data_IF_638801926816
#
_entry.id   IF_638801926816
#
_cell.length_a   1.000
_cell.length_b   1.000
_cell.length_c   1.000
_cell.angle_alpha   90.00
_cell.angle_beta   90.00
_cell.angle_gamma   90.00
#
_symmetry.space_group_name_H-M   'P 1'
#
loop_
_entity.id
_entity.type
_entity.pdbx_description
1 polymer ?
#
# COMPACT_ATOMS: atom_id res chain seq x y z
N UNK A 1 -8.74 -11.02 -3.89
CA UNK A 1 -7.40 -10.63 -4.04
C UNK A 1 -6.76 -9.74 -3.05
N UNK A 2 -5.69 -10.07 -2.57
CA UNK A 2 -4.84 -9.53 -1.82
C UNK A 2 -3.87 -8.77 -2.75
N UNK A 3 -3.69 -7.84 -2.25
CA UNK A 3 -2.51 -7.08 -2.70
C UNK A 3 -1.61 -6.06 -1.74
N UNK A 4 -0.55 -6.39 -2.06
CA UNK A 4 0.57 -5.78 -1.62
C UNK A 4 1.36 -4.59 -1.76
N UNK A 5 1.71 -3.54 -0.98
CA UNK A 5 2.17 -2.12 -1.48
C UNK A 5 3.53 -2.21 -0.96
N UNK A 6 4.72 -1.80 -1.06
CA UNK A 6 5.77 -0.80 -0.85
C UNK A 6 6.21 0.12 -1.51
N UNK A 7 7.29 0.79 -1.59
CA UNK A 7 7.87 2.04 -1.74
C UNK A 7 8.92 3.32 -1.27
N UNK A 8 9.24 4.10 -1.75
CA UNK A 8 10.10 4.85 -1.33
C UNK A 8 8.82 5.76 -0.55
N UNK A 9 9.86 6.78 0.01
CA UNK A 9 8.94 8.32 0.55
C UNK A 9 8.31 8.88 -0.87
N UNK A 10 7.33 9.31 -1.29
CA UNK A 10 6.92 9.86 -1.86
C UNK A 10 7.35 11.29 -2.32
N UNK A 11 7.69 12.11 -3.27
CA UNK A 11 7.71 13.00 -3.47
C UNK A 11 6.13 13.93 -3.41
N UNK A 12 6.02 14.94 -3.44
CA UNK A 12 5.14 15.98 -2.84
C UNK A 12 3.97 16.16 -4.07
N UNK A 13 4.72 16.06 -5.70
CA UNK A 13 3.84 15.88 -6.69
C UNK A 13 3.19 13.90 -6.99
N UNK A 14 3.89 13.22 -6.40
CA UNK A 14 3.75 11.85 -6.45
C UNK A 14 2.35 11.45 -5.19
N UNK A 15 2.19 12.53 -4.39
CA UNK A 15 1.01 12.15 -3.27
C UNK A 15 -0.70 11.80 -4.16
N UNK A 16 -0.97 12.80 -4.96
CA UNK A 16 -1.91 12.71 -5.51
C UNK A 16 -1.96 11.24 -6.48
N UNK A 17 -0.79 10.68 -7.30
CA UNK A 17 -1.24 9.20 -7.85
C UNK A 17 -1.02 8.54 -7.05
N UNK A 18 -0.58 8.50 -5.76
CA UNK A 18 -0.15 7.51 -4.80
C UNK A 18 -2.08 6.90 -4.33
N UNK A 19 -2.51 7.88 -3.84
CA UNK A 19 -3.50 8.16 -3.20
C UNK A 19 -4.48 7.53 -4.27
N UNK A 20 -4.46 8.07 -5.83
CA UNK A 20 -5.87 7.50 -6.49
C UNK A 20 -5.27 6.00 -7.00
N UNK A 21 -4.22 5.45 -6.99
CA UNK A 21 -3.57 4.18 -6.97
C UNK A 21 -4.26 3.71 -5.86
N UNK A 22 -4.20 3.84 -4.16
CA UNK A 22 -4.95 3.08 -3.11
C UNK A 22 -6.28 3.12 -3.49
N UNK A 23 -7.13 4.77 -3.83
CA UNK A 23 -8.37 4.06 -3.99
C UNK A 23 -9.23 3.43 -4.99
N UNK A 24 -8.37 3.34 -6.49
CA UNK A 24 -8.67 1.96 -6.73
C UNK A 24 -8.26 0.32 -6.19
N UNK A 25 -7.39 0.64 -5.67
CA UNK A 25 -6.96 -0.95 -5.25
C UNK A 25 -8.22 -1.43 -4.05
N UNK A 26 -8.27 -0.09 -3.15
CA UNK A 26 -9.60 -0.43 -2.33
C UNK A 26 -10.62 -0.44 -2.63
N UNK A 27 -10.88 -0.11 -4.09
CA UNK A 27 -12.41 -0.67 -4.74
C UNK A 27 -12.12 -1.81 -5.33
N UNK A 28 -11.14 -2.52 -5.47
CA UNK A 28 -11.14 -3.97 -6.18
C UNK A 28 -10.47 -5.02 -5.06
N UNK A 29 -10.33 -4.67 -4.12
CA UNK A 29 -9.43 -5.87 -3.51
C UNK A 29 -9.74 -5.50 -1.95
N UNK A 30 -10.87 -6.29 -1.19
CA UNK A 30 -10.73 -6.27 0.68
C UNK A 30 -9.53 -6.06 1.14
N UNK A 31 -8.10 -7.03 0.52
CA UNK A 31 -7.30 -7.39 1.52
C UNK A 31 -6.11 -6.40 0.65
N UNK A 32 -5.72 -5.18 1.45
CA UNK A 32 -4.60 -4.69 1.30
C UNK A 32 -3.69 -4.63 2.39
N UNK A 33 -2.42 -5.20 2.22
CA UNK A 33 -1.00 -4.56 2.98
C UNK A 33 -0.04 -4.11 2.70
N UNK A 34 0.67 -3.32 3.54
CA UNK A 34 1.81 -1.93 3.30
C UNK A 34 2.79 -2.64 3.66
N UNK A 35 4.06 -2.25 3.35
CA UNK A 35 4.98 -2.27 4.21
C UNK A 35 4.92 -1.34 5.17
N UNK A 36 5.39 -1.56 6.04
CA UNK A 36 5.62 -0.97 7.45
C UNK A 36 6.17 0.52 7.14
N UNK A 37 7.09 0.59 6.68
CA UNK A 37 7.78 1.74 6.17
C UNK A 37 7.67 2.54 5.64
N UNK A 38 6.76 2.38 4.45
CA UNK A 38 6.53 3.29 3.30
C UNK A 38 4.68 3.86 4.03
N UNK A 39 4.11 3.03 4.92
CA UNK A 39 3.12 3.22 5.39
C UNK A 39 3.51 4.45 6.28
N UNK A 40 4.43 3.79 7.22
CA UNK A 40 4.62 5.33 8.11
C UNK A 40 5.05 6.95 7.36
N UNK A 41 5.57 6.07 5.71
CA UNK A 41 5.49 7.85 5.03
C UNK A 41 4.35 8.61 4.70
N UNK A 42 3.11 7.61 4.42
CA UNK A 42 2.26 8.04 3.57
C UNK A 42 0.51 8.00 4.62
N UNK A 43 0.69 7.93 5.70
CA UNK A 43 -0.64 7.69 6.69
C UNK A 43 -1.06 8.81 7.04
N UNK A 44 -0.57 10.03 6.70
CA UNK A 44 -0.80 11.29 7.19
C UNK A 44 -0.71 12.20 5.79
N UNK A 45 -0.72 11.59 4.75
CA UNK A 45 -1.01 12.14 3.32
C UNK A 45 -2.04 11.54 2.76
N UNK A 46 -2.23 9.92 2.78
CA UNK A 46 -3.05 9.74 2.38
C UNK A 46 -4.11 9.33 3.13
N UNK A 47 -5.45 9.13 2.41
CA UNK A 47 -6.64 8.70 3.25
C UNK A 47 -7.25 7.22 2.61
N UNK A 48 -7.13 7.09 3.91
CA UNK A 48 -7.79 5.41 3.29
C UNK A 48 -9.08 4.80 4.04
N UNK A 49 -9.61 4.22 2.97
CA UNK A 49 -11.07 3.90 3.36
C UNK A 49 -10.97 2.53 4.08
N UNK A 50 -10.69 1.57 3.86
CA UNK A 50 -10.80 0.53 4.28
C UNK A 50 -9.88 -0.29 5.38
N UNK A 51 -9.79 -1.01 6.36
CA UNK A 51 -8.80 -1.40 7.27
C UNK A 51 -7.67 -2.41 6.42
N UNK A 52 -6.27 -1.66 6.76
CA UNK A 52 -5.10 -3.15 6.17
C UNK A 52 -4.19 -2.99 7.33
N UNK A 53 -3.11 -4.03 6.65
CA UNK A 53 -2.02 -4.45 8.08
C UNK A 53 -0.99 -4.19 7.00
N UNK A 54 -0.01 -4.08 8.43
CA UNK A 54 0.87 -3.72 7.58
C UNK A 54 2.14 -4.98 7.76
N UNK A 55 3.16 -5.05 7.18
CA UNK A 55 3.88 -6.09 6.65
C UNK A 55 5.83 -5.80 7.09
N UNK A 56 6.30 -6.48 7.44
CA UNK A 56 8.27 -5.75 7.77
C UNK A 56 9.29 -6.61 6.72
N UNK A 57 8.71 -7.72 6.01
CA UNK A 57 9.37 -8.52 5.29
C UNK A 57 9.05 -8.96 4.53
N UNK A 58 9.56 -9.77 3.43
CA UNK A 58 8.90 -10.48 2.31
C UNK A 58 8.32 -12.09 2.89
N UNK A 59 8.68 -12.48 3.93
CA UNK A 59 8.13 -13.80 4.72
C UNK A 59 7.09 -13.43 4.57
N UNK A 60 6.04 -11.99 5.55
CA UNK A 60 4.96 -11.88 5.75
C UNK A 60 3.80 -11.74 4.45
N UNK A 61 4.74 -11.82 2.98
CA UNK A 61 4.17 -11.70 2.35
C UNK A 61 3.83 -12.86 1.40
N UNK A 62 4.51 -13.49 1.76
CA UNK A 62 4.26 -14.95 0.67
C UNK A 62 3.05 -15.87 1.21
N UNK A 63 2.09 -15.49 2.14
CA UNK A 63 0.57 -16.16 2.33
C UNK A 63 -0.38 -15.52 1.75
N UNK A 64 -0.43 -15.88 0.35
CA UNK A 64 -2.06 -15.30 -0.17
C UNK A 64 -1.89 -14.04 -1.13
N UNK A 65 -0.49 -13.85 -1.04
CA UNK A 65 -0.96 -12.52 -1.87
C UNK A 65 -0.14 -12.95 -3.28
N UNK A 66 -1.74 -11.96 -4.01
CA UNK A 66 -1.75 -12.41 -5.12
C UNK A 66 -0.91 -11.01 -6.22
N UNK A 67 -0.99 -9.91 -5.65
CA UNK A 67 -0.15 -8.97 -6.75
C UNK A 67 0.17 -8.20 -5.81
N UNK A 68 1.85 -7.53 -5.99
CA UNK A 68 2.79 -6.69 -5.43
C UNK A 68 2.80 -5.31 -6.41
N UNK A 69 2.67 -4.10 -5.46
CA UNK A 69 3.09 -3.50 -6.32
C UNK A 69 4.09 -2.18 -5.66
N UNK A 70 5.48 -2.06 -6.47
CA UNK A 70 6.44 -1.04 -6.16
C UNK A 70 6.37 -0.01 -6.63
N UNK A 71 6.24 0.74 -5.44
CA UNK A 71 6.28 2.27 -5.62
C UNK A 71 7.19 3.11 -5.18
N UNK A 72 7.81 4.08 -6.68
CA UNK A 72 9.42 4.51 -5.99
C UNK A 72 10.11 4.62 -7.49
#
# INVERSE_FOLDING_TARGET
>A
MKVALYGRSPKQDDIVYVQQLISEIEQRSPYVIIHNTFYEKIKDKIVFTKPYKTFTNKENLEVGVDIIFSLG
#
